data_IF_181921142488
#
_entry.id   IF_181921142488
#
_cell.length_a   1.000
_cell.length_b   1.000
_cell.length_c   1.000
_cell.angle_alpha   90.00
_cell.angle_beta   90.00
_cell.angle_gamma   90.00
#
_symmetry.space_group_name_H-M   'P 1'
#
loop_
_entity.id
_entity.type
_entity.pdbx_description
1 polymer ?
#
# COMPACT_ATOMS: atom_id res chain seq x y z
N UNK A 1 19.16 46.12 -14.09
CA UNK A 1 17.87 45.41 -13.34
C UNK A 1 18.04 43.45 -14.22
N UNK A 2 18.79 42.95 -13.28
CA UNK A 2 18.89 41.67 -13.54
C UNK A 2 18.66 40.17 -12.59
N UNK A 3 18.43 41.20 -10.87
CA UNK A 3 18.32 40.17 -10.08
C UNK A 3 17.35 40.15 -9.82
N UNK A 4 15.92 40.35 -10.42
CA UNK A 4 14.22 39.74 -9.91
C UNK A 4 14.03 38.69 -11.07
N UNK A 5 14.82 38.71 -12.28
CA UNK A 5 14.67 37.57 -12.97
C UNK A 5 14.85 36.39 -12.71
N UNK A 6 16.29 36.06 -12.41
CA UNK A 6 16.92 34.85 -11.73
C UNK A 6 16.27 34.51 -10.25
N UNK A 7 15.71 35.52 -9.46
CA UNK A 7 14.99 34.79 -8.57
C UNK A 7 13.57 34.11 -8.84
N UNK A 8 13.12 34.83 -9.50
CA UNK A 8 11.72 34.35 -9.57
C UNK A 8 11.27 33.07 -10.83
N UNK A 9 12.33 32.74 -11.53
CA UNK A 9 12.85 31.27 -12.19
C UNK A 9 13.33 30.24 -11.06
N UNK A 10 13.42 31.08 -10.45
CA UNK A 10 14.50 29.93 -9.30
C UNK A 10 13.29 29.91 -8.01
N UNK A 11 12.36 30.37 -7.64
CA UNK A 11 11.00 30.19 -6.96
C UNK A 11 10.14 29.72 -8.21
N UNK A 12 9.85 29.59 -9.08
CA UNK A 12 8.92 28.71 -10.24
C UNK A 12 9.41 26.92 -10.12
N UNK A 13 11.06 27.21 -10.02
CA UNK A 13 11.47 26.18 -9.94
C UNK A 13 11.14 25.25 -8.78
N UNK A 14 11.17 25.74 -7.66
CA UNK A 14 10.75 24.79 -6.13
C UNK A 14 9.68 24.53 -5.89
N UNK A 15 8.64 25.38 -6.83
CA UNK A 15 7.29 24.86 -6.68
C UNK A 15 7.11 23.74 -7.39
N UNK A 16 7.76 23.31 -8.17
CA UNK A 16 7.91 21.99 -9.64
C UNK A 16 8.18 20.74 -8.45
N UNK A 17 8.94 20.81 -7.41
CA UNK A 17 9.62 20.01 -6.50
C UNK A 17 8.83 19.53 -5.68
N UNK A 18 7.47 19.82 -5.43
CA UNK A 18 6.74 19.01 -4.18
C UNK A 18 5.80 18.44 -4.32
N UNK A 19 5.73 18.27 -5.57
CA UNK A 19 3.82 17.43 -5.69
C UNK A 19 3.87 15.93 -6.02
N UNK A 20 5.23 15.14 -6.23
CA UNK A 20 5.20 13.49 -6.37
C UNK A 20 4.77 12.84 -5.35
N UNK A 21 4.28 12.03 -5.40
CA UNK A 21 3.54 11.22 -3.98
C UNK A 21 4.32 9.47 -4.51
N UNK A 22 5.32 9.84 -3.53
CA UNK A 22 6.33 8.46 -3.37
C UNK A 22 6.39 8.24 -1.77
N UNK A 23 5.37 7.71 -1.19
CA UNK A 23 5.00 7.07 0.18
C UNK A 23 4.29 6.23 0.22
N UNK A 24 4.69 5.25 1.85
CA UNK A 24 4.87 4.43 1.92
C UNK A 24 3.74 3.89 3.07
N UNK A 25 3.06 2.99 3.58
CA UNK A 25 2.46 2.39 5.10
C UNK A 25 3.32 1.00 4.93
N UNK A 26 3.28 0.59 6.56
CA UNK A 26 3.40 -0.26 6.81
C UNK A 26 2.74 -1.69 8.07
N UNK A 27 2.37 -2.53 7.77
CA UNK A 27 1.95 -3.69 8.47
C UNK A 27 3.22 -4.31 9.31
N UNK A 28 3.31 -4.64 10.58
CA UNK A 28 3.96 -5.16 11.10
C UNK A 28 3.29 -6.57 10.95
N UNK A 29 3.99 -7.56 10.78
CA UNK A 29 2.89 -8.97 10.73
C UNK A 29 4.00 -9.32 12.48
N UNK A 30 5.31 -9.17 12.52
CA UNK A 30 5.97 -9.64 13.65
C UNK A 30 6.45 -8.22 14.71
N UNK A 31 7.04 -8.43 15.83
CA UNK A 31 7.62 -7.21 16.45
C UNK A 31 8.73 -7.20 16.49
N UNK A 32 9.30 -7.74 15.68
CA UNK A 32 10.49 -7.21 14.92
C UNK A 32 10.96 -6.39 13.36
N UNK A 33 10.00 -6.22 13.15
CA UNK A 33 9.99 -5.82 11.90
C UNK A 33 10.32 -6.29 10.35
N UNK A 34 11.09 -7.36 10.99
CA UNK A 34 11.91 -8.02 9.72
C UNK A 34 10.64 -8.76 8.93
N UNK A 35 9.41 -9.21 9.26
CA UNK A 35 8.02 -9.83 9.06
C UNK A 35 6.90 -8.78 8.50
N UNK A 36 6.77 -8.26 7.84
CA UNK A 36 5.94 -6.57 7.16
C UNK A 36 5.27 -7.07 6.08
N UNK A 37 4.06 -6.15 5.83
CA UNK A 37 3.63 -6.01 4.59
C UNK A 37 3.55 -4.64 4.46
N UNK A 38 4.05 -4.17 3.17
CA UNK A 38 4.20 -2.39 2.97
C UNK A 38 3.44 -1.94 1.71
N UNK A 39 2.71 -1.31 2.03
CA UNK A 39 1.94 -0.08 0.99
C UNK A 39 2.84 0.49 0.55
N UNK A 40 2.97 0.83 -0.65
CA UNK A 40 3.64 1.87 -1.26
C UNK A 40 2.78 2.60 -2.35
N UNK A 41 2.88 3.69 -2.52
CA UNK A 41 2.15 4.69 -3.91
C UNK A 41 3.23 5.43 -4.46
N UNK A 42 3.14 5.00 -5.67
CA UNK A 42 3.84 5.89 -6.74
C UNK A 42 3.49 6.48 -7.67
N UNK A 43 3.53 7.95 -8.17
CA UNK A 43 2.75 8.55 -8.68
C UNK A 43 3.89 8.80 -10.30
N UNK A 44 3.82 8.45 -10.77
CA UNK A 44 4.94 8.96 -12.37
C UNK A 44 4.93 10.09 -12.64
N UNK A 45 4.13 10.74 -12.90
CA UNK A 45 3.75 12.34 -13.37
C UNK A 45 3.15 12.76 -12.27
N UNK A 46 3.24 14.45 -12.20
CA UNK A 46 2.41 15.26 -11.11
C UNK A 46 0.88 15.65 -11.73
N UNK A 47 0.81 15.28 -12.50
CA UNK A 47 -0.88 15.24 -13.10
C UNK A 47 -1.62 14.57 -13.39
N UNK A 48 -0.75 13.11 -12.89
CA UNK A 48 -1.34 11.73 -13.13
C UNK A 48 -2.59 12.18 -11.65
N UNK A 49 -3.79 11.44 -12.21
CA UNK A 49 -4.82 11.81 -11.18
C UNK A 49 -4.55 10.02 -10.53
N UNK A 50 -3.95 9.03 -10.85
CA UNK A 50 -4.19 7.59 -10.58
C UNK A 50 -2.46 7.59 -10.18
N UNK A 51 -2.20 6.68 -9.47
CA UNK A 51 -0.77 6.39 -8.68
C UNK A 51 -0.67 4.94 -9.11
N UNK A 52 0.24 4.52 -8.92
CA UNK A 52 0.59 3.10 -8.64
C UNK A 52 0.86 2.57 -7.34
N UNK A 53 0.20 1.15 -7.10
CA UNK A 53 -0.01 0.69 -5.77
C UNK A 53 0.85 -0.38 -5.58
N UNK A 54 1.92 -0.47 -4.98
CA UNK A 54 2.99 -1.97 -4.82
C UNK A 54 2.72 -1.85 -3.38
N UNK A 55 2.61 -3.66 -3.53
CA UNK A 55 3.09 -4.23 -2.17
C UNK A 55 4.41 -5.22 -2.37
N UNK A 56 4.75 -4.08 -1.10
CA UNK A 56 6.09 -4.97 -0.72
C UNK A 56 6.18 -6.20 0.52
N UNK A 57 6.15 -7.16 -0.15
CA UNK A 57 5.79 -8.57 1.30
C UNK A 57 7.52 -8.58 1.09
N UNK A 58 8.06 -8.62 2.84
CA UNK A 58 9.18 -8.85 3.65
C UNK A 58 8.90 -9.54 4.57
N UNK A 59 9.69 -11.09 4.78
CA UNK A 59 10.07 -11.65 5.59
C UNK A 59 11.52 -11.68 5.76
N UNK A 60 12.26 -10.85 6.12
CA UNK A 60 13.86 -10.79 5.77
C UNK A 60 14.57 -11.69 7.63
N UNK A 61 15.60 -11.95 7.07
CA UNK A 61 16.39 -12.02 5.81
C UNK A 61 16.11 -13.11 4.35
N UNK A 62 14.85 -13.81 4.81
CA UNK A 62 14.25 -14.94 3.76
C UNK A 62 13.73 -14.50 2.45
N UNK A 63 13.43 -13.28 2.33
CA UNK A 63 12.80 -13.04 0.91
C UNK A 63 12.25 -11.13 1.08
N UNK A 64 12.47 -10.86 0.53
CA UNK A 64 11.71 -9.50 0.28
C UNK A 64 11.70 -9.12 -1.25
N UNK A 65 10.37 -8.85 -1.48
CA UNK A 65 9.67 -8.75 -2.86
C UNK A 65 8.55 -7.63 -3.19
N UNK A 66 8.38 -6.77 -4.24
CA UNK A 66 8.12 -5.81 -4.27
C UNK A 66 6.95 -6.19 -5.49
N UNK A 67 5.57 -6.17 -5.41
CA UNK A 67 4.58 -6.28 -6.17
C UNK A 67 3.41 -5.05 -6.83
N UNK A 68 3.13 -5.13 -8.39
CA UNK A 68 2.19 -4.23 -8.50
C UNK A 68 0.94 -4.83 -8.38
N UNK A 69 0.06 -4.19 -7.96
CA UNK A 69 -1.35 -4.26 -7.71
C UNK A 69 -1.96 -3.75 -9.28
N UNK A 70 -1.95 -2.70 -8.93
CA UNK A 70 -2.16 -1.59 -9.92
C UNK A 70 -2.23 -0.11 -10.14
N UNK A 71 -2.76 0.36 -10.70
CA UNK A 71 -3.22 1.85 -10.74
C UNK A 71 -4.63 2.54 -10.58
N UNK A 72 -4.35 3.32 -9.38
CA UNK A 72 -5.79 3.80 -8.30
C UNK A 72 -5.85 5.08 -7.94
N UNK A 73 -6.94 5.60 -7.45
CA UNK A 73 -6.65 7.00 -6.89
C UNK A 73 -5.83 6.46 -5.66
N UNK A 74 -5.24 7.98 -5.38
CA UNK A 74 -4.10 8.27 -4.19
C UNK A 74 -5.17 7.41 -2.99
N UNK A 75 -6.63 7.90 -2.52
CA UNK A 75 -7.31 7.91 -1.39
C UNK A 75 -7.83 6.48 -1.69
N UNK A 76 -7.71 5.13 -2.67
CA UNK A 76 -8.03 4.20 -3.18
C UNK A 76 -7.30 3.20 -1.46
N UNK A 77 -8.87 2.47 -1.12
CA UNK A 77 -8.58 2.00 0.56
C UNK A 77 -7.72 0.36 -0.02
N UNK A 78 -6.59 -0.09 0.52
CA UNK A 78 -5.98 -1.31 0.34
C UNK A 78 -6.53 -2.19 1.34
N UNK A 79 -7.34 -3.75 1.24
CA UNK A 79 -7.67 -4.09 2.75
C UNK A 79 -6.74 -5.22 2.53
N UNK A 80 -6.23 -6.19 3.81
CA UNK A 80 -5.59 -6.80 3.84
C UNK A 80 -6.31 -8.12 5.32
N UNK A 81 -6.53 -9.02 4.65
CA UNK A 81 -7.17 -10.31 4.93
C UNK A 81 -6.30 -11.55 4.79
N UNK A 82 -6.90 -12.20 6.22
CA UNK A 82 -6.00 -13.29 6.41
C UNK A 82 -6.71 -14.82 6.83
N UNK A 83 -6.10 -15.15 5.84
CA UNK A 83 -6.27 -16.88 5.94
C UNK A 83 -6.12 -17.85 6.73
N UNK A 84 -6.82 -18.60 7.03
CA UNK A 84 -6.12 -19.88 8.23
C UNK A 84 -5.68 -20.18 7.51
N UNK A 85 -4.56 -20.83 6.80
CA UNK A 85 -3.27 -21.39 5.57
C UNK A 85 -2.01 -20.39 6.40
N UNK A 86 -2.10 -19.03 7.00
CA UNK A 86 -1.59 -18.02 7.15
C UNK A 86 -1.07 -17.39 6.09
N UNK A 87 -1.54 -17.48 4.64
CA UNK A 87 -1.68 -16.49 3.42
C UNK A 87 -2.43 -15.43 3.73
N UNK A 88 -1.84 -14.23 3.06
CA UNK A 88 -2.88 -13.09 2.45
C UNK A 88 -3.77 -12.76 1.56
N UNK A 89 -4.46 -12.19 2.23
CA UNK A 89 -5.47 -11.70 0.44
C UNK A 89 -5.36 -10.01 0.58
N UNK A 90 -4.95 -9.93 -0.69
CA UNK A 90 -5.04 -8.51 -0.50
C UNK A 90 -5.59 -7.51 -1.60
N UNK A 91 -7.27 -6.94 -1.17
CA UNK A 91 -8.39 -6.24 -1.73
C UNK A 91 -7.69 -5.26 -1.99
N UNK A 92 -8.21 -4.16 -3.81
CA UNK A 92 -7.48 -2.79 -3.83
C UNK A 92 -8.98 -2.68 -4.80
N UNK A 93 -9.84 -1.83 -4.17
CA UNK A 93 -11.73 -1.35 -4.80
C UNK A 93 -11.95 -2.80 -5.02
N UNK A 94 -11.79 -3.03 -6.81
CA UNK A 94 -12.62 -4.18 -7.17
C UNK A 94 -11.61 -5.80 -7.34
N UNK A 95 -10.02 -5.87 -7.42
CA UNK A 95 -9.09 -6.46 -7.19
C UNK A 95 -8.62 -7.33 -6.16
N UNK A 96 -8.22 -8.31 -6.67
CA UNK A 96 -8.41 -9.07 -4.99
C UNK A 96 -6.76 -9.98 -5.85
N UNK A 97 -5.68 -9.80 -4.81
CA UNK A 97 -4.44 -10.48 -5.07
C UNK A 97 -4.19 -11.71 -3.40
N UNK A 98 -4.43 -13.05 -3.82
CA UNK A 98 -3.32 -13.99 -2.68
C UNK A 98 -1.67 -13.39 -2.98
N UNK A 99 -1.34 -13.35 -2.02
CA UNK A 99 -0.32 -13.40 -1.38
C UNK A 99 0.17 -14.48 -0.66
N UNK A 100 2.04 -15.01 -0.08
CA UNK A 100 2.75 -15.18 1.00
C UNK A 100 3.93 -14.55 1.18
N UNK A 101 3.89 -14.94 2.42
CA UNK A 101 5.02 -14.12 2.90
C UNK A 101 6.61 -14.79 3.38
N UNK A 102 6.21 -16.34 3.18
CA UNK A 102 7.00 -17.64 3.19
C UNK A 102 8.24 -17.53 2.12
N UNK A 103 8.09 -16.93 0.68
CA UNK A 103 9.27 -16.99 -0.47
C UNK A 103 8.80 -15.67 -0.67
N UNK A 104 7.74 -14.65 -0.25
CA UNK A 104 7.58 -13.63 -0.86
C UNK A 104 7.38 -13.33 -2.93
N UNK A 105 7.27 -14.57 -3.27
CA UNK A 105 7.00 -15.14 -4.80
C UNK A 105 5.61 -14.95 -5.21
N UNK A 106 4.69 -15.32 -4.32
CA UNK A 106 3.50 -15.87 -4.55
C UNK A 106 2.81 -14.41 -4.82
N UNK A 107 2.21 -13.68 -5.70
CA UNK A 107 1.31 -12.81 -6.13
C UNK A 107 0.47 -12.97 -7.04
N UNK A 108 -0.48 -13.46 -6.99
CA UNK A 108 -1.62 -14.05 -7.93
C UNK A 108 -3.13 -13.51 -7.92
N UNK A 109 -3.50 -12.93 -9.15
CA UNK A 109 -4.67 -12.58 -8.91
C UNK A 109 -6.00 -13.48 -8.73
N UNK A 110 -7.25 -13.09 -7.44
CA UNK A 110 -7.94 -13.70 -7.41
C UNK A 110 -9.36 -13.59 -8.46
N UNK A 111 -9.65 -14.01 -8.68
CA UNK A 111 -11.10 -14.03 -9.91
C UNK A 111 -12.45 -14.33 -9.69
N UNK A 112 -12.50 -15.22 -8.48
CA UNK A 112 -13.48 -15.50 -8.15
C UNK A 112 -13.39 -15.29 -6.53
N UNK A 113 -14.24 -15.15 -5.86
CA UNK A 113 -14.32 -15.31 -4.55
C UNK A 113 -14.47 -16.81 -3.90
N UNK A 114 -13.35 -17.03 -3.10
CA UNK A 114 -13.36 -18.96 -2.76
C UNK A 114 -14.72 -18.58 -1.84
N UNK A 115 -15.35 -19.74 -1.69
CA UNK A 115 -16.55 -20.63 -1.22
C UNK A 115 -16.28 -20.39 0.19
N UNK A 116 -15.11 -20.86 0.69
CA UNK A 116 -14.50 -20.82 1.93
C UNK A 116 -14.46 -19.11 2.68
N UNK A 117 -14.50 -18.38 1.56
CA UNK A 117 -14.28 -16.50 1.85
C UNK A 117 -12.96 -16.35 1.49
N UNK A 118 -12.35 -15.32 2.18
CA UNK A 118 -10.58 -14.23 2.12
C UNK A 118 -10.59 -14.68 3.53
N UNK A 119 -10.60 -15.12 4.37
CA UNK A 119 -10.39 -14.82 5.87
C UNK A 119 -10.99 -13.60 6.38
N UNK A 120 -9.99 -13.34 7.82
CA UNK A 120 -10.42 -12.38 8.57
C UNK A 120 -9.70 -11.13 8.12
N UNK A 121 -11.01 -10.38 8.03
CA UNK A 121 -9.74 -8.87 8.13
C UNK A 121 -8.80 -8.48 9.39
N UNK A 122 -7.23 -7.94 8.89
CA UNK A 122 -6.22 -7.86 9.74
C UNK A 122 -6.36 -6.59 10.06
N UNK A 123 -6.02 -5.25 8.54
CA UNK A 123 -6.65 -4.08 8.49
C UNK A 123 -6.51 -3.53 7.11
N UNK A 124 -6.54 -1.85 7.08
CA UNK A 124 -6.60 -1.36 6.00
C UNK A 124 -5.68 -0.19 5.98
N UNK A 125 -4.94 -0.15 4.77
CA UNK A 125 -4.33 1.31 4.16
C UNK A 125 -4.95 1.95 3.95
N UNK A 126 -5.38 3.14 4.49
CA UNK A 126 -6.31 4.00 3.73
C UNK A 126 -5.03 5.70 4.08
N UNK A 127 -5.44 6.49 3.11
CA UNK A 127 -5.06 7.99 3.21
C UNK A 127 -5.53 8.92 4.47
N UNK A 128 -4.93 9.34 5.28
CA UNK A 128 -5.05 10.02 6.52
C UNK A 128 -4.05 11.67 6.66
N UNK A 129 -4.86 12.30 5.85
CA UNK A 129 -4.42 14.26 5.71
C UNK A 129 -3.71 13.74 4.34
N UNK A 130 -3.50 13.15 3.50
CA UNK A 130 -2.49 12.79 2.14
C UNK A 130 -1.52 12.29 2.82
N UNK A 131 -1.06 11.40 4.07
CA UNK A 131 0.00 10.11 4.39
C UNK A 131 -0.64 9.13 4.06
N UNK A 132 -0.22 7.77 3.65
CA UNK A 132 -0.88 6.48 4.13
C UNK A 132 -0.60 5.86 5.25
N UNK A 133 -1.64 5.54 6.14
CA UNK A 133 -2.01 4.63 7.21
C UNK A 133 -2.26 3.56 7.43
N UNK A 134 -1.91 2.63 8.02
CA UNK A 134 -2.33 1.43 8.58
C UNK A 134 -3.15 1.16 9.54
N UNK A 135 -4.40 0.68 9.43
CA UNK A 135 -5.56 1.39 10.46
C UNK A 135 -5.51 -0.74 10.84
N UNK A 136 -5.23 -1.35 11.93
CA UNK A 136 -5.60 -2.57 12.13
C UNK A 136 -6.61 -2.32 12.51
N UNK A 137 -7.33 -3.99 12.07
CA UNK A 137 -8.99 -4.19 12.24
C UNK A 137 -8.90 -4.20 13.83
N UNK A 138 -10.31 -3.78 14.66
CA UNK A 138 -10.69 -4.27 15.80
C UNK A 138 -11.34 -6.21 15.85
N UNK A 139 -10.10 -6.01 16.48
CA UNK A 139 -10.70 -7.97 16.82
C UNK A 139 -12.23 -7.72 16.88
N UNK A 140 -12.79 -8.98 16.05
CA UNK A 140 -14.39 -9.26 16.38
C UNK A 140 -15.11 -9.54 17.66
N UNK A 141 -14.21 -10.03 18.13
CA UNK A 141 -14.59 -10.07 19.95
C UNK A 141 -15.14 -8.48 20.18
N UNK A 142 -14.71 -7.54 20.19
CA UNK A 142 -14.90 -5.92 20.78
C UNK A 142 -16.32 -5.12 20.25
N UNK A 143 -16.41 -6.13 18.68
CA UNK A 143 -17.65 -5.87 17.91
C UNK A 143 -18.98 -6.30 18.46
N UNK A 144 -19.10 -6.76 19.37
CA UNK A 144 -20.45 -7.72 20.16
C UNK A 144 -20.86 -7.63 21.52
N UNK A 145 -20.10 -6.66 21.81
CA UNK A 145 -20.52 -5.87 22.93
C UNK A 145 -20.86 -4.66 23.25
#
# INVERSE_FOLDING_TARGET
MQAGKSTLAALCAVLLLTGCINDGATYQIDATGQHNLSLVREQTYLWDKKVKFYLVVARMPTCMRRHLIGEFFPKTKVEIFRVPSGAYVVRAGKIMYATETQTCEGFAPIRDEPEEGIGELVGTFSEKAGTPVFEAAEPEAAKSR
#
